data_IF_387562863872
#
_entry.id   IF_387562863872
#
_cell.length_a   1.000
_cell.length_b   1.000
_cell.length_c   1.000
_cell.angle_alpha   90.00
_cell.angle_beta   90.00
_cell.angle_gamma   90.00
#
_symmetry.space_group_name_H-M   'P 1'
#
loop_
_entity.id
_entity.type
_entity.pdbx_description
1 polymer ?
#
# COMPACT_ATOMS: atom_id res chain seq x y z
N UNK A 1 27.89 35.98 9.20
CA UNK A 1 26.92 36.08 7.58
C UNK A 1 26.35 37.06 7.92
N UNK A 2 25.76 37.59 6.78
CA UNK A 2 25.19 39.20 7.30
C UNK A 2 23.87 39.06 6.70
N UNK A 3 22.72 39.87 7.44
CA UNK A 3 21.57 39.55 6.65
C UNK A 3 20.98 39.84 5.63
N UNK A 4 21.77 40.42 4.65
CA UNK A 4 21.54 41.19 3.57
C UNK A 4 21.84 39.70 2.56
N UNK A 5 23.18 38.90 2.86
CA UNK A 5 23.89 38.12 2.15
C UNK A 5 22.91 36.75 2.22
N UNK A 6 22.31 36.39 3.63
CA UNK A 6 21.41 35.02 3.20
C UNK A 6 19.90 35.79 2.42
N UNK A 7 19.57 37.16 2.25
CA UNK A 7 18.24 37.74 1.70
C UNK A 7 18.30 37.30 -0.25
N UNK A 8 19.66 37.44 -0.19
CA UNK A 8 20.19 37.58 -1.76
C UNK A 8 20.15 36.24 -2.30
N UNK A 9 21.00 35.51 -1.20
CA UNK A 9 20.98 33.52 -2.11
C UNK A 9 19.87 32.86 -1.89
N UNK A 10 18.71 33.72 -0.87
CA UNK A 10 17.15 33.24 -0.96
C UNK A 10 16.38 33.28 -2.17
N UNK A 11 16.68 34.66 -3.00
CA UNK A 11 16.08 35.42 -4.32
C UNK A 11 16.30 34.56 -5.34
N UNK A 12 17.92 34.45 -5.38
CA UNK A 12 18.44 33.74 -6.62
C UNK A 12 17.79 32.37 -6.53
N UNK A 13 17.31 31.62 -5.40
CA UNK A 13 17.04 30.37 -5.22
C UNK A 13 15.18 30.27 -5.88
N UNK A 14 14.63 31.59 -5.40
CA UNK A 14 13.01 31.36 -5.83
C UNK A 14 12.53 31.05 -7.11
N UNK A 15 12.00 30.32 -7.40
CA UNK A 15 11.27 29.87 -8.98
C UNK A 15 10.13 30.39 -9.66
N UNK A 16 9.94 31.61 -8.66
CA UNK A 16 8.93 32.72 -9.01
C UNK A 16 9.29 33.51 -9.55
N UNK A 17 8.65 33.46 -11.12
CA UNK A 17 9.13 34.19 -12.39
C UNK A 17 8.91 35.74 -11.85
N UNK A 18 9.26 36.51 -12.10
CA UNK A 18 9.72 38.32 -11.85
C UNK A 18 8.27 38.82 -12.41
N UNK A 19 7.71 38.08 -12.79
CA UNK A 19 6.34 38.20 -14.06
C UNK A 19 4.90 38.64 -13.14
N UNK A 20 5.41 37.61 -12.13
CA UNK A 20 4.15 37.40 -11.15
C UNK A 20 3.40 38.07 -10.30
N UNK A 21 2.53 39.31 -10.20
CA UNK A 21 1.80 40.43 -9.52
C UNK A 21 1.45 39.71 -8.36
N UNK A 22 1.94 39.72 -7.11
CA UNK A 22 1.86 39.24 -5.77
C UNK A 22 0.75 40.05 -5.17
N UNK A 23 -0.59 40.16 -5.03
CA UNK A 23 -1.76 40.55 -4.20
C UNK A 23 -0.72 40.68 -3.03
N UNK A 24 -0.63 42.49 -2.26
CA UNK A 24 -1.23 42.66 -0.91
C UNK A 24 -1.75 41.80 -0.14
N UNK A 25 -1.79 40.69 0.85
CA UNK A 25 -2.40 40.16 2.04
C UNK A 25 -3.46 40.99 2.65
N UNK A 26 -3.33 42.81 2.58
CA UNK A 26 -3.59 43.77 3.07
C UNK A 26 -4.98 44.59 1.93
N UNK A 27 -5.31 43.63 1.01
CA UNK A 27 -5.95 44.03 -0.43
C UNK A 27 -7.44 43.47 0.77
N UNK A 28 -8.60 44.21 0.25
CA UNK A 28 -10.09 43.75 0.89
C UNK A 28 -10.60 42.37 0.44
N UNK A 29 -10.14 41.97 -1.10
CA UNK A 29 -10.41 40.45 -0.94
C UNK A 29 -9.79 39.49 -1.00
N UNK A 30 -8.20 39.70 -0.58
CA UNK A 30 -7.68 38.42 0.13
C UNK A 30 -8.03 38.47 1.45
N UNK A 31 -8.49 39.60 2.38
CA UNK A 31 -9.10 39.52 3.88
C UNK A 31 -10.38 38.71 3.71
N UNK A 32 -11.87 38.61 2.65
CA UNK A 32 -12.94 38.19 2.27
C UNK A 32 -12.10 36.32 2.31
N UNK A 33 -11.48 36.01 1.48
CA UNK A 33 -10.75 35.03 1.49
C UNK A 33 -10.20 34.14 2.64
N UNK A 34 -9.25 34.72 3.50
CA UNK A 34 -9.33 34.52 4.69
C UNK A 34 -10.29 34.12 5.50
N UNK A 35 -11.01 35.18 5.51
CA UNK A 35 -12.36 34.89 6.10
C UNK A 35 -13.20 34.13 6.10
N UNK A 36 -13.76 33.68 4.87
CA UNK A 36 -14.18 32.56 4.17
C UNK A 36 -13.74 30.90 4.38
N UNK A 37 -12.11 31.26 4.72
CA UNK A 37 -11.27 29.79 5.30
C UNK A 37 -11.65 29.94 6.67
N UNK A 38 -11.35 30.87 7.35
CA UNK A 38 -11.54 30.44 8.64
C UNK A 38 -12.91 30.20 9.28
N UNK A 39 -14.01 30.76 8.49
CA UNK A 39 -15.66 30.23 8.88
C UNK A 39 -15.93 28.97 8.70
N UNK A 40 -14.93 27.95 8.20
CA UNK A 40 -14.95 26.65 7.97
C UNK A 40 -14.41 25.97 8.98
N UNK A 41 -15.61 25.96 10.14
CA UNK A 41 -15.19 24.77 10.91
C UNK A 41 -15.11 23.39 10.60
N UNK A 42 -14.50 22.83 10.88
CA UNK A 42 -13.70 21.38 10.43
C UNK A 42 -14.90 20.57 11.53
N UNK A 43 -15.96 20.13 11.00
CA UNK A 43 -16.68 19.37 11.46
C UNK A 43 -16.03 17.92 11.75
N UNK A 44 -15.43 17.68 12.68
CA UNK A 44 -15.17 15.96 13.09
C UNK A 44 -16.04 15.66 13.26
N UNK A 45 -15.41 13.89 12.63
CA UNK A 45 -16.58 12.96 12.84
C UNK A 45 -17.70 13.02 14.23
N UNK A 46 -18.73 12.94 13.14
CA UNK A 46 -19.87 12.73 14.75
C UNK A 46 -19.95 11.29 15.04
N UNK A 47 -19.16 10.81 16.32
CA UNK A 47 -19.30 9.66 17.25
C UNK A 47 -20.67 8.89 17.31
N UNK A 48 -20.71 8.20 16.43
CA UNK A 48 -22.11 7.10 16.11
C UNK A 48 -21.90 6.12 16.88
N UNK A 49 -22.40 5.16 18.33
CA UNK A 49 -22.37 4.70 18.94
C UNK A 49 -23.11 3.24 18.16
N UNK A 50 -21.58 2.54 17.25
CA UNK A 50 -22.03 1.10 17.10
C UNK A 50 -22.34 0.25 17.85
N UNK A 51 -23.44 -0.15 17.47
CA UNK A 51 -24.68 -1.55 18.38
C UNK A 51 -24.04 -2.44 17.91
N UNK A 52 -23.27 -3.02 18.76
CA UNK A 52 -22.93 -4.50 18.07
C UNK A 52 -24.20 -5.62 18.44
N UNK A 53 -24.02 -6.56 17.14
CA UNK A 53 -25.07 -7.57 16.60
C UNK A 53 -24.09 -8.83 17.04
N UNK A 54 -23.95 -9.60 18.13
CA UNK A 54 -23.53 -10.93 18.39
C UNK A 54 -24.54 -11.34 17.82
N UNK A 55 -23.73 -12.67 16.65
CA UNK A 55 -24.70 -13.87 16.30
C UNK A 55 -24.19 -14.79 15.96
N UNK A 56 -23.84 -15.88 17.35
CA UNK A 56 -23.78 -16.68 17.44
C UNK A 56 -24.73 -18.42 16.70
N UNK A 57 -24.43 -18.54 15.98
CA UNK A 57 -25.37 -20.21 15.27
C UNK A 57 -24.16 -21.10 14.82
N UNK A 58 -23.62 -22.23 15.41
CA UNK A 58 -23.18 -23.31 14.79
C UNK A 58 -24.38 -24.68 14.24
N UNK A 59 -24.17 -24.96 13.22
CA UNK A 59 -24.53 -26.50 12.84
C UNK A 59 -23.40 -27.09 11.92
N UNK A 60 -23.23 -28.43 12.26
CA UNK A 60 -22.48 -29.45 11.99
C UNK A 60 -23.40 -30.20 10.86
N UNK A 61 -22.76 -31.17 9.53
CA UNK A 61 -22.84 -32.35 8.89
C UNK A 61 -23.53 -32.39 7.90
N UNK A 62 -22.38 -32.98 6.87
CA UNK A 62 -22.10 -33.85 5.82
C UNK A 62 -23.66 -34.30 5.00
N UNK A 63 -23.50 -34.33 3.56
CA UNK A 63 -23.34 -34.92 2.61
C UNK A 63 -22.57 -35.15 1.80
N UNK A 64 -22.29 -36.22 1.63
CA UNK A 64 -21.34 -36.88 0.83
C UNK A 64 -22.25 -36.76 -1.03
N UNK A 65 -21.05 -36.86 -1.87
CA UNK A 65 -21.54 -36.39 -3.25
C UNK A 65 -20.62 -35.81 -4.13
N UNK A 66 -19.51 -37.05 -4.29
CA UNK A 66 -18.14 -36.26 -5.19
C UNK A 66 -18.67 -35.79 -6.70
N UNK A 67 -18.04 -34.48 -7.06
CA UNK A 67 -17.52 -33.93 -8.47
C UNK A 67 -16.24 -33.59 -8.01
N UNK A 68 -14.94 -33.98 -8.38
CA UNK A 68 -13.94 -33.89 -8.52
C UNK A 68 -13.44 -32.81 -8.67
N UNK A 69 -11.90 -31.62 -8.02
CA UNK A 69 -11.48 -31.10 -8.38
C UNK A 69 -11.47 -29.45 -8.15
N UNK A 70 -10.82 -29.89 -6.74
CA UNK A 70 -10.13 -28.79 -6.40
C UNK A 70 -8.67 -29.60 -5.21
N UNK A 71 -7.44 -28.87 -5.68
CA UNK A 71 -6.10 -29.61 -5.05
C UNK A 71 -5.94 -28.46 -3.47
N UNK A 72 -6.58 -29.56 -2.40
CA UNK A 72 -6.22 -28.97 -1.14
C UNK A 72 -5.25 -29.72 -0.80
N UNK A 73 -4.03 -29.44 -0.81
CA UNK A 73 -2.70 -29.53 -0.45
C UNK A 73 -3.11 -28.83 1.02
N UNK A 74 -3.15 -29.71 2.11
CA UNK A 74 -2.94 -29.01 3.68
C UNK A 74 -1.20 -28.59 3.39
N UNK A 75 -0.94 -27.34 3.05
CA UNK A 75 0.04 -26.68 3.38
C UNK A 75 0.58 -26.57 4.60
N UNK A 76 1.68 -27.83 4.99
CA UNK A 76 1.99 -27.17 6.05
C UNK A 76 3.29 -26.64 6.15
N UNK A 77 3.37 -25.46 5.91
CA UNK A 77 4.33 -24.40 5.84
C UNK A 77 4.27 -23.63 7.36
N UNK A 78 5.32 -23.35 8.17
CA UNK A 78 4.78 -22.43 8.84
C UNK A 78 4.69 -20.66 7.66
N UNK A 79 3.65 -20.16 8.78
CA UNK A 79 3.78 -18.75 7.98
C UNK A 79 4.74 -17.55 7.67
N UNK A 80 4.97 -17.27 6.75
CA UNK A 80 6.15 -16.61 6.36
C UNK A 80 5.86 -15.28 6.58
N UNK A 81 6.35 -14.29 7.81
CA UNK A 81 5.72 -13.18 7.73
C UNK A 81 6.76 -12.17 7.05
N UNK A 82 5.96 -10.88 6.65
CA UNK A 82 7.14 -10.14 5.71
C UNK A 82 6.59 -8.51 6.39
N UNK A 83 6.97 -7.72 6.45
CA UNK A 83 6.65 -6.24 6.88
C UNK A 83 6.71 -5.37 5.60
N UNK A 84 5.38 -4.60 5.95
CA UNK A 84 5.22 -3.25 5.07
C UNK A 84 5.73 -2.26 5.52
N UNK A 85 6.86 -2.15 5.21
CA UNK A 85 7.70 -0.77 5.60
C UNK A 85 9.21 -0.57 5.47
N UNK A 86 9.80 -0.42 3.34
CA UNK A 86 10.52 -0.17 2.93
C UNK A 86 10.70 1.21 3.13
N UNK A 87 11.70 1.96 2.41
CA UNK A 87 11.64 3.02 2.00
C UNK A 87 10.91 3.88 1.16
N UNK A 88 9.76 3.54 1.42
CA UNK A 88 8.26 3.90 0.59
C UNK A 88 7.99 4.90 0.77
N UNK A 89 9.03 5.95 0.92
CA UNK A 89 9.02 7.64 1.32
C UNK A 89 10.33 8.19 0.71
N UNK A 90 11.28 7.62 -0.03
CA UNK A 90 12.48 7.66 -0.67
C UNK A 90 12.00 8.00 -2.35
N UNK A 91 12.41 9.08 -3.20
CA UNK A 91 11.56 9.32 -4.48
C UNK A 91 11.78 7.99 -5.44
N UNK A 92 10.76 7.21 -5.60
CA UNK A 92 10.66 5.67 -6.34
C UNK A 92 11.51 6.11 -7.75
N UNK A 93 12.75 4.88 -7.90
CA UNK A 93 12.93 4.94 -9.33
C UNK A 93 11.67 4.19 -9.79
N UNK A 94 11.30 4.49 -11.32
CA UNK A 94 10.88 3.19 -12.18
C UNK A 94 10.52 2.25 -11.92
N UNK A 95 9.46 1.00 -11.66
CA UNK A 95 10.06 -0.28 -11.78
C UNK A 95 10.22 -0.84 -12.95
N UNK A 96 11.21 -1.74 -12.72
CA UNK A 96 12.01 -2.08 -13.68
C UNK A 96 11.88 -3.85 -13.15
N UNK A 97 11.73 -4.44 -14.69
CA UNK A 97 11.53 -6.09 -14.61
C UNK A 97 12.95 -6.36 -14.29
N UNK A 98 14.02 -5.96 -14.24
CA UNK A 98 15.84 -6.21 -14.06
C UNK A 98 15.97 -6.29 -12.73
N UNK A 99 14.98 -5.31 -11.88
CA UNK A 99 15.29 -5.59 -10.43
C UNK A 99 14.17 -6.54 -9.95
N UNK A 100 13.66 -6.83 -10.55
CA UNK A 100 12.44 -8.44 -9.87
C UNK A 100 13.45 -9.76 -10.34
N UNK A 101 14.16 -9.87 -11.16
CA UNK A 101 14.47 -11.10 -11.75
C UNK A 101 15.81 -11.50 -10.20
N UNK A 102 16.35 -10.37 -9.28
CA UNK A 102 17.33 -10.71 -8.50
C UNK A 102 16.47 -10.39 -6.93
N UNK A 103 15.56 -10.13 -6.79
CA UNK A 103 14.81 -10.17 -5.32
C UNK A 103 14.30 -11.41 -5.25
N UNK A 104 15.08 -11.80 -3.50
CA UNK A 104 14.94 -13.36 -2.77
C UNK A 104 13.57 -13.87 -2.71
N UNK A 105 12.71 -12.83 -2.77
CA UNK A 105 10.94 -13.36 -2.85
C UNK A 105 10.47 -12.89 -3.70
N UNK A 106 8.99 -13.33 -4.31
CA UNK A 106 8.39 -13.38 -5.39
C UNK A 106 7.22 -13.84 -5.32
N UNK A 107 6.00 -13.67 -5.13
CA UNK A 107 4.83 -14.44 -5.56
C UNK A 107 3.69 -13.71 -5.84
N UNK A 108 3.14 -14.51 -6.34
CA UNK A 108 0.98 -14.23 -6.80
C UNK A 108 0.37 -15.27 -5.53
N UNK A 109 -0.62 -14.49 -5.00
CA UNK A 109 -1.38 -15.05 -3.95
C UNK A 109 -2.82 -13.91 -3.45
N UNK A 110 -3.80 -14.92 -2.94
CA UNK A 110 -4.72 -13.89 -2.99
C UNK A 110 -5.34 -13.20 -1.51
N UNK A 111 -5.78 -12.23 -1.37
CA UNK A 111 -5.78 -11.83 -0.31
C UNK A 111 -7.11 -12.71 0.46
N UNK A 112 -7.16 -13.00 1.72
CA UNK A 112 -8.15 -14.04 2.33
C UNK A 112 -8.30 -13.04 3.74
N UNK A 113 -7.64 -12.64 4.04
CA UNK A 113 -7.55 -11.52 5.54
C UNK A 113 -7.47 -10.50 5.41
N UNK A 114 -7.69 -9.17 5.97
CA UNK A 114 -7.43 -7.99 6.44
C UNK A 114 -8.12 -7.53 7.49
N UNK A 115 -7.35 -7.77 8.42
CA UNK A 115 -7.55 -7.21 9.75
C UNK A 115 -6.57 -6.10 10.51
N UNK A 116 -6.80 -5.02 10.48
CA UNK A 116 -6.21 -3.73 10.98
C UNK A 116 -4.68 -3.71 10.29
N UNK A 117 -3.78 -3.80 11.15
CA UNK A 117 -2.57 -4.04 10.99
C UNK A 117 -1.98 -5.53 10.28
N UNK A 118 -2.69 -6.36 9.79
CA UNK A 118 -2.23 -7.77 9.19
C UNK A 118 -3.24 -8.20 7.86
N UNK A 119 -2.38 -8.67 6.86
CA UNK A 119 -3.35 -8.75 5.63
C UNK A 119 -2.34 -10.55 5.59
N UNK A 120 -3.48 -11.41 5.18
CA UNK A 120 -2.87 -12.83 4.99
C UNK A 120 -2.94 -13.40 3.76
N UNK A 121 -2.56 -13.52 3.10
CA UNK A 121 -2.41 -14.42 1.48
C UNK A 121 -2.24 -15.47 1.84
N UNK A 122 -3.36 -16.27 0.79
CA UNK A 122 -2.93 -17.47 0.16
C UNK A 122 -2.30 -17.36 -1.05
N UNK A 123 -1.41 -17.83 -0.78
CA UNK A 123 0.16 -18.23 -2.05
C UNK A 123 -0.34 -19.19 -3.22
N UNK A 124 -0.64 -18.84 -4.45
CA UNK A 124 -1.24 -19.95 -5.51
C UNK A 124 0.52 -19.97 -6.33
N UNK A 125 1.70 -19.12 -6.63
CA UNK A 125 2.29 -19.21 -7.21
C UNK A 125 3.89 -18.90 -6.76
N UNK A 126 4.89 -18.99 -6.29
CA UNK A 126 5.58 -18.44 -5.77
C UNK A 126 7.14 -18.30 -7.13
N UNK A 127 7.41 -17.46 -7.41
CA UNK A 127 8.17 -16.82 -8.53
C UNK A 127 9.61 -16.97 -8.16
N UNK A 128 9.98 -16.79 -6.62
CA UNK A 128 11.40 -16.77 -5.90
C UNK A 128 10.89 -16.67 -4.50
N UNK A 129 11.78 -17.71 -3.73
CA UNK A 129 12.48 -17.35 -2.17
C UNK A 129 11.47 -18.27 -0.97
N UNK A 130 10.67 -18.85 -1.63
CA UNK A 130 9.26 -19.11 -0.80
C UNK A 130 8.88 -20.48 -1.42
N UNK A 131 7.95 -21.44 -0.07
CA UNK A 131 7.38 -22.66 -0.72
C UNK A 131 6.11 -23.05 0.91
N UNK A 132 5.86 -21.71 1.70
CA UNK A 132 4.84 -21.52 2.27
C UNK A 132 3.73 -21.25 1.45
N UNK A 133 2.49 -21.83 1.77
CA UNK A 133 1.24 -21.62 1.18
C UNK A 133 0.38 -20.14 1.68
N UNK A 134 1.04 -19.55 2.43
CA UNK A 134 0.20 -18.69 3.71
C UNK A 134 1.56 -17.61 3.76
N UNK A 135 0.90 -16.33 3.80
CA UNK A 135 2.10 -15.06 4.05
C UNK A 135 1.24 -13.93 4.86
N UNK A 136 1.85 -13.78 5.81
CA UNK A 136 1.04 -12.76 6.41
C UNK A 136 1.97 -11.65 6.19
N UNK A 137 1.37 -10.47 5.81
CA UNK A 137 1.96 -9.20 6.02
C UNK A 137 1.28 -7.96 7.16
N UNK A 138 3.08 -7.80 7.74
CA UNK A 138 2.28 -6.97 9.03
C UNK A 138 2.57 -5.12 8.57
N UNK A 139 1.52 -4.56 8.93
CA UNK A 139 2.11 -3.18 8.77
C UNK A 139 2.20 -2.19 10.59
N UNK A 140 2.72 -1.70 10.32
CA UNK A 140 3.20 -0.70 11.59
C UNK A 140 2.43 0.11 11.99
N UNK A 141 2.13 0.41 13.19
CA UNK A 141 1.07 1.70 13.53
C UNK A 141 1.52 3.39 12.78
N UNK A 142 0.22 3.69 12.23
CA UNK A 142 0.72 4.81 11.39
C UNK A 142 1.10 4.88 10.15
N UNK A 143 1.12 3.21 9.50
CA UNK A 143 1.27 2.89 7.70
C UNK A 143 -0.32 2.10 7.48
N UNK A 144 -1.04 2.00 8.34
CA UNK A 144 -2.18 1.22 8.16
C UNK A 144 -3.10 1.59 6.58
N UNK A 145 -2.87 3.41 6.52
CA UNK A 145 -2.89 4.10 5.35
C UNK A 145 -2.02 3.57 4.30
N UNK A 146 -1.01 3.05 4.35
CA UNK A 146 0.36 2.72 3.36
C UNK A 146 0.23 1.38 3.08
N UNK A 147 0.07 0.24 3.82
CA UNK A 147 -0.76 -0.58 3.22
C UNK A 147 -1.49 -0.28 2.22
N UNK A 148 -2.18 1.06 2.46
CA UNK A 148 -2.98 1.71 1.29
C UNK A 148 -1.83 2.51 0.32
N UNK A 149 -1.02 1.86 -0.51
CA UNK A 149 -0.15 2.18 -1.10
C UNK A 149 -0.74 0.95 -2.55
N UNK A 150 -1.60 0.04 -1.71
CA UNK A 150 -2.13 -1.14 -2.66
C UNK A 150 -3.68 -1.36 -1.18
N UNK A 151 -4.47 -0.95 -2.29
CA UNK A 151 -5.99 -1.27 -1.11
C UNK A 151 -6.02 -2.57 -1.70
N UNK A 152 -5.93 -3.88 -0.12
CA UNK A 152 -5.69 -4.96 -0.06
C UNK A 152 -7.51 -5.56 -0.22
N UNK A 153 -7.96 -5.87 -1.04
CA UNK A 153 -9.52 -6.14 -1.20
C UNK A 153 -9.47 -7.92 -0.69
N UNK A 154 -10.26 -8.33 0.25
CA UNK A 154 -10.32 -9.94 0.47
C UNK A 154 -11.08 -10.92 -1.17
N UNK A 155 -10.48 -11.73 -1.60
CA UNK A 155 -10.53 -12.48 -2.93
C UNK A 155 -10.03 -11.83 -4.25
N UNK A 156 -9.11 -10.41 -3.71
CA UNK A 156 -8.35 -10.10 -5.05
C UNK A 156 -7.14 -11.12 -5.10
N UNK A 157 -6.48 -10.36 -6.14
CA UNK A 157 -5.59 -11.22 -6.57
C UNK A 157 -4.19 -10.08 -6.43
N UNK A 158 -2.81 -10.82 -5.81
CA UNK A 158 -1.93 -9.69 -5.78
C UNK A 158 -0.41 -10.14 -5.73
N UNK A 159 0.42 -9.83 -6.53
CA UNK A 159 1.80 -9.87 -7.11
C UNK A 159 2.68 -9.24 -5.79
N UNK A 160 3.57 -10.14 -5.41
CA UNK A 160 4.19 -8.92 -4.24
C UNK A 160 5.95 -9.45 -4.11
N UNK A 161 6.54 -8.75 -3.97
CA UNK A 161 8.25 -8.86 -3.95
C UNK A 161 8.59 -8.43 -2.32
N UNK A 162 9.60 -9.04 -2.11
CA UNK A 162 9.75 -8.57 -0.86
C UNK A 162 11.42 -8.77 -0.79
N UNK A 163 12.40 -7.66 -0.49
CA UNK A 163 13.97 -8.06 0.10
C UNK A 163 14.12 -7.64 1.41
N UNK A 164 14.72 -8.26 2.48
CA UNK A 164 14.97 -8.35 3.71
C UNK A 164 13.81 -8.31 4.50
N UNK A 165 12.74 -8.85 4.74
CA UNK A 165 11.32 -9.49 5.16
C UNK A 165 11.01 -7.98 5.00
N UNK A 166 11.02 -7.65 3.78
CA UNK A 166 10.39 -6.53 3.46
C UNK A 166 9.82 -6.17 2.54
N UNK A 167 8.63 -5.77 1.90
CA UNK A 167 7.76 -6.04 0.42
C UNK A 167 8.09 -4.41 0.20
N UNK A 168 8.69 -4.73 -1.44
CA UNK A 168 9.08 -3.51 -2.25
C UNK A 168 7.50 -3.14 -2.87
N UNK A 169 8.08 -1.50 -2.21
CA UNK A 169 6.50 -0.70 -2.98
C UNK A 169 7.11 -0.02 -4.35
N UNK A 170 6.80 1.12 -4.40
CA UNK A 170 6.90 1.91 -6.25
C UNK A 170 6.59 0.89 -7.61
N UNK A 171 5.39 -0.21 -7.31
CA UNK A 171 5.02 -0.65 -8.42
C UNK A 171 5.33 -1.60 -8.59
N UNK A 172 6.08 -2.15 -7.65
CA UNK A 172 6.75 -3.44 -7.82
C UNK A 172 6.08 -4.90 -7.05
N UNK A 173 5.35 -4.29 -6.30
CA UNK A 173 4.31 -5.34 -5.93
C UNK A 173 2.59 -4.43 -5.56
N UNK A 174 1.70 -4.98 -5.76
CA UNK A 174 0.33 -4.77 -6.18
C UNK A 174 -0.73 -5.81 -6.54
N UNK A 175 -2.03 -5.17 -6.71
CA UNK A 175 -3.04 -5.83 -7.13
C UNK A 175 -2.47 -6.65 -8.73
N UNK A 176 -2.93 -8.15 -8.91
CA UNK A 176 -2.47 -8.36 -10.23
C UNK A 176 -3.04 -7.80 -11.33
N UNK A 177 -2.46 -6.61 -11.81
CA UNK A 177 -2.65 -5.71 -13.14
C UNK A 177 -2.22 -6.47 -14.07
N UNK A 178 -2.41 -6.90 -15.71
CA UNK A 178 -1.78 -7.20 -16.63
C UNK A 178 -0.79 -6.71 -16.77
N UNK A 179 0.14 -5.12 -16.34
CA UNK A 179 1.25 -5.05 -16.65
C UNK A 179 1.96 -5.32 -15.62
N UNK A 180 1.77 -5.77 -14.55
CA UNK A 180 2.48 -5.65 -13.23
C UNK A 180 2.81 -7.18 -13.45
N UNK A 181 1.90 -8.28 -14.24
CA UNK A 181 2.03 -9.76 -14.57
C UNK A 181 2.59 -9.62 -15.54
N UNK A 182 2.54 -9.02 -16.22
CA UNK A 182 3.36 -9.27 -17.84
C UNK A 182 5.02 -8.72 -17.46
N UNK A 183 5.38 -8.19 -16.26
CA UNK A 183 6.87 -7.95 -15.59
C UNK A 183 7.12 -8.82 -14.97
N UNK A 184 6.58 -9.50 -13.99
CA UNK A 184 6.88 -11.14 -13.48
C UNK A 184 7.14 -11.91 -14.24
N UNK A 185 6.50 -12.11 -15.36
CA UNK A 185 6.60 -12.86 -16.49
C UNK A 185 7.68 -13.29 -17.08
N UNK A 186 8.11 -12.05 -17.14
CA UNK A 186 9.64 -11.46 -17.91
C UNK A 186 10.29 -11.57 -16.86
N UNK A 187 10.30 -11.57 -15.91
CA UNK A 187 11.41 -11.27 -14.91
C UNK A 187 11.48 -12.83 -14.92
N UNK A 188 10.29 -13.83 -14.62
CA UNK A 188 10.87 -14.94 -13.73
C UNK A 188 10.36 -16.49 -14.67
N UNK A 189 9.57 -15.71 -15.95
CA UNK A 189 9.56 -16.92 -17.17
C UNK A 189 10.60 -17.61 -18.05
N UNK A 190 11.77 -17.51 -17.55
CA UNK A 190 12.68 -17.93 -18.23
C UNK A 190 12.78 -19.96 -18.24
#
# INVERSE_FOLDING_TARGET
>A
MDDRELRNRLQLIDPLSSGVEVRSVTDKSSQQILEKIMDHAVRGPENRPMQYFIGIAAVLALVIGGYAVFGGGTATGEPMELTLGGDAFASCLAPEAEHLRNVPVAFAGIATSVEGETVVLSVDEWYAGGDSATVELFAPEGLEALIGGIDFEVGSEYLISAENGTVNYCGLSGEATPELQAMYDEAFGG
#
